data_IF_584992226145
#
_entry.id   IF_584992226145
#
_cell.length_a   1.000
_cell.length_b   1.000
_cell.length_c   1.000
_cell.angle_alpha   90.00
_cell.angle_beta   90.00
_cell.angle_gamma   90.00
#
_symmetry.space_group_name_H-M   'P 1'
#
loop_
_entity.id
_entity.type
_entity.pdbx_description
1 polymer ?
#
# COMPACT_ATOMS: atom_id res chain seq x y z
N UNK A 1 66.02 27.36 38.30
CA UNK A 1 64.27 26.84 38.96
C UNK A 1 63.88 28.57 39.36
N UNK A 2 63.01 28.89 38.81
CA UNK A 2 61.93 30.12 39.29
C UNK A 2 62.30 31.16 39.71
N UNK A 3 62.21 31.89 39.23
CA UNK A 3 62.18 33.89 38.69
C UNK A 3 60.44 34.32 38.67
N UNK A 4 60.16 34.89 39.33
CA UNK A 4 58.84 35.27 38.89
C UNK A 4 58.46 36.27 38.26
N UNK A 5 57.29 36.48 37.25
CA UNK A 5 57.21 37.51 36.73
C UNK A 5 55.76 38.09 37.05
N UNK A 6 55.03 39.30 36.82
CA UNK A 6 53.94 39.90 37.13
C UNK A 6 53.48 40.64 36.22
N UNK A 7 51.68 41.10 36.49
CA UNK A 7 51.32 42.35 35.87
C UNK A 7 50.18 42.00 34.87
N UNK A 8 49.02 42.42 34.35
CA UNK A 8 48.41 42.99 35.67
C UNK A 8 47.06 43.35 34.42
N UNK A 9 45.94 43.54 35.21
CA UNK A 9 44.28 44.23 34.30
C UNK A 9 43.78 43.14 33.55
N UNK A 10 42.37 43.13 33.08
CA UNK A 10 41.34 43.89 33.36
C UNK A 10 39.93 43.57 33.47
N UNK A 11 38.84 44.06 34.10
CA UNK A 11 37.73 43.48 34.25
C UNK A 11 36.89 44.01 32.48
N UNK A 12 35.69 42.95 32.21
CA UNK A 12 34.80 43.23 30.94
C UNK A 12 33.34 42.54 31.59
N UNK A 13 32.65 43.14 30.78
CA UNK A 13 31.23 42.64 31.60
C UNK A 13 30.40 42.46 31.25
N UNK A 14 29.66 40.92 31.50
CA UNK A 14 28.11 40.59 31.31
C UNK A 14 27.25 40.61 30.50
N UNK A 15 26.81 39.32 29.80
CA UNK A 15 25.21 39.22 29.99
C UNK A 15 24.83 37.69 30.65
N UNK A 16 22.75 37.98 31.08
CA UNK A 16 22.46 37.17 31.83
C UNK A 16 22.40 35.78 31.15
N UNK A 17 22.67 34.73 31.92
CA UNK A 17 22.39 33.41 31.39
C UNK A 17 20.17 33.60 32.39
N UNK A 18 19.68 33.28 31.36
CA UNK A 18 18.49 32.78 31.32
C UNK A 18 17.98 31.14 31.57
N UNK A 19 17.36 30.89 32.99
CA UNK A 19 17.23 29.45 33.43
C UNK A 19 15.91 28.37 32.46
N UNK A 20 16.53 27.37 32.36
CA UNK A 20 15.07 26.58 32.44
C UNK A 20 14.20 27.07 33.00
N UNK A 21 12.72 27.00 32.50
CA UNK A 21 11.42 27.22 33.28
C UNK A 21 10.13 25.87 32.97
N UNK A 22 9.77 25.34 33.50
CA UNK A 22 8.62 23.83 33.38
C UNK A 22 7.69 24.94 33.27
N UNK A 23 6.48 24.89 32.88
CA UNK A 23 5.39 25.49 33.14
C UNK A 23 4.45 24.57 32.58
N UNK A 24 3.73 23.72 32.76
CA UNK A 24 2.79 23.07 32.73
C UNK A 24 1.49 23.20 33.08
N UNK A 25 0.75 23.54 31.79
CA UNK A 25 -0.48 24.38 31.24
C UNK A 25 -1.60 23.43 30.90
N UNK A 26 -2.32 23.04 31.65
CA UNK A 26 -3.41 21.91 31.34
C UNK A 26 -4.10 22.96 30.21
N UNK A 27 -4.55 23.31 29.06
CA UNK A 27 -5.88 23.35 28.61
C UNK A 27 -6.05 22.72 27.44
N UNK A 28 -6.90 21.55 27.63
CA UNK A 28 -7.63 20.63 26.46
C UNK A 28 -8.69 21.40 25.65
N UNK A 29 -7.79 21.76 24.45
CA UNK A 29 -8.83 22.28 22.94
C UNK A 29 -9.31 21.30 22.69
N UNK A 30 -10.84 21.21 22.35
CA UNK A 30 -11.44 20.61 21.61
C UNK A 30 -10.41 19.69 20.42
N UNK A 31 -10.93 18.76 20.08
CA UNK A 31 -10.67 18.87 18.44
C UNK A 31 -11.39 19.39 17.59
N UNK A 32 -10.29 20.09 16.70
CA UNK A 32 -10.40 20.70 15.18
C UNK A 32 -11.48 19.96 14.09
N UNK A 33 -12.41 20.27 13.96
CA UNK A 33 -12.90 19.75 12.65
C UNK A 33 -12.36 19.68 11.41
N UNK A 34 -11.75 18.74 11.39
CA UNK A 34 -10.51 18.20 10.01
C UNK A 34 -11.93 18.31 8.87
N UNK A 35 -11.69 19.27 7.83
CA UNK A 35 -12.61 19.65 6.72
C UNK A 35 -12.15 18.29 6.04
N UNK A 36 -13.33 17.46 5.36
CA UNK A 36 -13.52 15.76 4.29
C UNK A 36 -12.57 16.94 3.17
N UNK A 37 -11.13 16.27 3.04
CA UNK A 37 -10.47 16.48 1.84
C UNK A 37 -9.66 14.89 1.35
N UNK A 38 -10.52 14.45 -0.22
CA UNK A 38 -10.22 13.93 -1.12
C UNK A 38 -9.20 12.68 -0.90
N UNK A 39 -9.99 11.52 -1.47
CA UNK A 39 -9.55 10.67 -2.57
C UNK A 39 -9.41 9.25 -2.42
N UNK A 40 -9.79 8.36 -3.78
CA UNK A 40 -10.23 7.25 -4.36
C UNK A 40 -10.24 5.93 -2.50
N UNK A 41 -11.40 5.01 -3.01
CA UNK A 41 -11.36 4.19 -1.85
C UNK A 41 -12.01 2.67 -3.44
N UNK A 42 -13.09 3.34 -4.01
CA UNK A 42 -13.94 2.50 -4.71
C UNK A 42 -13.37 1.29 -4.80
N UNK A 43 -12.30 1.01 -5.75
CA UNK A 43 -11.50 -0.31 -6.06
C UNK A 43 -11.09 -1.03 -5.02
N UNK A 44 -10.86 -0.16 -3.60
CA UNK A 44 -11.15 -1.68 -2.72
C UNK A 44 -12.46 -2.68 -2.53
N UNK A 45 -13.27 -2.29 -2.57
CA UNK A 45 -14.96 -2.63 -2.71
C UNK A 45 -15.02 -3.44 -3.17
N UNK A 46 -14.16 -3.28 -4.56
CA UNK A 46 -14.82 -4.09 -5.84
C UNK A 46 -13.70 -5.29 -6.15
N UNK A 47 -12.15 -4.87 -5.63
CA UNK A 47 -11.67 -6.44 -5.34
C UNK A 47 -12.07 -7.55 -4.25
N UNK A 48 -12.48 -7.29 -3.16
CA UNK A 48 -13.10 -7.62 -2.12
C UNK A 48 -14.58 -8.06 -2.26
N UNK A 49 -16.10 -7.36 -3.04
CA UNK A 49 -17.14 -8.05 -2.84
C UNK A 49 -17.17 -9.34 -3.10
N UNK A 50 -16.44 -9.80 -3.92
CA UNK A 50 -15.91 -11.26 -4.63
C UNK A 50 -15.82 -12.15 -3.81
N UNK A 51 -14.66 -11.76 -3.04
CA UNK A 51 -14.08 -12.66 -2.00
C UNK A 51 -15.26 -13.00 -0.36
N UNK A 52 -16.01 -12.04 -0.47
CA UNK A 52 -17.42 -12.36 0.48
C UNK A 52 -18.88 -13.09 -0.15
N UNK A 53 -19.18 -13.38 -1.36
CA UNK A 53 -20.15 -13.52 -1.75
C UNK A 53 -20.03 -14.62 -3.45
N UNK A 54 -20.15 -16.03 -3.53
CA UNK A 54 -21.32 -16.49 -4.08
C UNK A 54 -21.45 -18.01 -3.74
N UNK A 55 -22.66 -18.72 -3.58
CA UNK A 55 -22.39 -19.59 -3.87
C UNK A 55 -22.34 -20.49 -5.25
N UNK A 56 -22.30 -21.62 -5.34
CA UNK A 56 -21.85 -22.07 -6.47
C UNK A 56 -23.11 -21.74 -8.14
N UNK A 57 -22.51 -20.63 -8.62
CA UNK A 57 -22.82 -20.72 -10.02
C UNK A 57 -22.40 -21.44 -11.28
N UNK A 58 -22.59 -22.96 -11.31
CA UNK A 58 -21.96 -23.90 -12.18
C UNK A 58 -22.69 -23.58 -14.01
N UNK A 59 -22.18 -22.73 -14.67
CA UNK A 59 -22.53 -22.55 -15.75
C UNK A 59 -22.38 -22.99 -16.84
N UNK A 60 -22.49 -23.98 -17.76
CA UNK A 60 -22.22 -24.65 -18.46
C UNK A 60 -21.92 -23.89 -20.17
N UNK A 61 -20.62 -23.65 -20.13
CA UNK A 61 -20.07 -23.03 -21.99
C UNK A 61 -20.18 -24.50 -22.03
N UNK A 62 -19.96 -23.86 -23.63
CA UNK A 62 -19.64 -25.32 -24.79
C UNK A 62 -18.58 -25.39 -25.02
N UNK A 63 -17.84 -26.63 -24.70
CA UNK A 63 -16.70 -27.23 -25.29
C UNK A 63 -15.61 -26.19 -26.37
N UNK A 64 -14.79 -26.85 -25.13
CA UNK A 64 -12.99 -26.94 -25.36
C UNK A 64 -12.73 -25.67 -24.51
N UNK A 65 -12.79 -25.23 -24.06
CA UNK A 65 -12.30 -24.15 -22.70
C UNK A 65 -12.08 -24.86 -21.67
N UNK A 66 -10.79 -26.23 -21.02
CA UNK A 66 -10.59 -26.24 -19.19
C UNK A 66 -11.13 -24.96 -18.73
N UNK A 67 -11.95 -24.61 -18.47
CA UNK A 67 -12.22 -23.41 -16.80
C UNK A 67 -11.58 -23.93 -15.63
N UNK A 68 -10.33 -23.06 -15.35
CA UNK A 68 -10.01 -23.56 -14.13
C UNK A 68 -11.26 -23.09 -12.90
N UNK A 69 -12.07 -24.78 -12.52
CA UNK A 69 -12.76 -24.08 -11.81
C UNK A 69 -12.91 -23.49 -10.74
N UNK A 70 -13.25 -21.79 -10.52
CA UNK A 70 -13.34 -20.91 -9.50
C UNK A 70 -13.85 -21.79 -8.25
N UNK A 71 -12.51 -21.61 -7.45
CA UNK A 71 -12.57 -22.36 -5.87
C UNK A 71 -12.92 -21.31 -4.82
N UNK A 72 -14.09 -21.07 -4.45
CA UNK A 72 -14.34 -20.11 -3.90
C UNK A 72 -14.18 -20.87 -2.14
N UNK A 73 -13.71 -19.89 -1.35
CA UNK A 73 -14.00 -19.62 0.42
C UNK A 73 -14.85 -20.63 0.52
N UNK A 74 -15.17 -21.87 1.87
CA UNK A 74 -16.08 -22.03 2.26
C UNK A 74 -16.93 -20.86 3.36
N UNK A 75 -16.15 -20.14 3.98
CA UNK A 75 -17.15 -19.16 5.22
C UNK A 75 -16.49 -17.65 4.56
N UNK A 76 -16.90 -16.95 4.75
CA UNK A 76 -17.02 -15.68 4.83
C UNK A 76 -16.11 -15.08 6.12
N UNK A 77 -15.54 -13.64 5.10
CA UNK A 77 -14.84 -13.05 6.36
C UNK A 77 -15.35 -13.12 7.88
N UNK A 78 -15.17 -12.22 8.48
CA UNK A 78 -15.59 -11.67 9.91
C UNK A 78 -15.64 -10.58 9.91
N UNK A 79 -16.10 -9.14 9.86
CA UNK A 79 -16.15 -8.33 10.71
C UNK A 79 -16.20 -7.64 11.59
N UNK A 80 -15.04 -6.72 12.50
CA UNK A 80 -14.49 -5.77 11.49
C UNK A 80 -13.45 -6.38 10.92
N UNK A 81 -13.26 -5.98 9.54
CA UNK A 81 -12.34 -6.88 8.68
C UNK A 81 -11.07 -6.21 8.50
N UNK A 82 -9.82 -6.02 8.17
CA UNK A 82 -8.76 -5.35 7.54
C UNK A 82 -7.88 -5.90 6.38
N UNK A 83 -8.28 -4.90 5.22
CA UNK A 83 -8.11 -4.89 3.72
C UNK A 83 -7.30 -4.56 3.30
N UNK A 84 -5.89 -5.52 2.64
CA UNK A 84 -5.08 -5.06 1.88
C UNK A 84 -4.94 -5.45 0.21
N UNK A 85 -5.16 -3.92 -0.53
CA UNK A 85 -5.10 -3.98 -1.67
C UNK A 85 -4.36 -3.62 -2.55
N UNK A 86 -3.64 -4.39 -3.56
CA UNK A 86 -2.65 -4.44 -3.82
C UNK A 86 -2.27 -4.84 -5.63
N UNK A 87 -2.51 -4.08 -6.74
CA UNK A 87 -3.30 -4.13 -7.78
C UNK A 87 -2.18 -3.19 -8.44
N UNK A 88 -2.16 -3.13 -9.78
CA UNK A 88 -1.57 -2.46 -10.76
C UNK A 88 -1.24 -0.78 -10.30
N UNK A 89 -2.67 -0.10 -10.10
CA UNK A 89 -2.62 1.08 -9.73
C UNK A 89 -2.93 1.63 -8.21
N UNK A 90 -3.22 0.47 -7.40
CA UNK A 90 -4.03 0.56 -5.72
C UNK A 90 -3.51 -0.05 -5.17
N UNK A 91 -3.00 0.50 -3.63
CA UNK A 91 -2.00 0.32 -2.83
C UNK A 91 -2.67 0.47 -0.83
N UNK A 92 -3.63 -0.13 -0.92
CA UNK A 92 -4.77 0.18 -0.12
C UNK A 92 -4.86 -0.49 1.22
N UNK A 93 -5.08 0.05 2.54
CA UNK A 93 -6.08 -0.44 3.66
C UNK A 93 -7.27 0.19 3.69
N UNK A 94 -7.65 -0.70 3.57
CA UNK A 94 -8.98 -0.50 4.61
C UNK A 94 -9.87 -1.41 5.56
N UNK A 95 -10.17 -0.27 6.62
CA UNK A 95 -11.08 -1.58 7.93
C UNK A 95 -12.41 -1.09 7.55
N UNK A 96 -13.21 -2.43 7.17
CA UNK A 96 -14.38 -2.42 6.82
C UNK A 96 -15.42 -2.79 8.04
N UNK A 97 -15.91 -2.59 8.66
CA UNK A 97 -17.02 -2.97 9.98
C UNK A 97 -18.26 -3.53 9.51
N UNK A 98 -18.76 -3.08 8.01
CA UNK A 98 -19.83 -4.49 7.67
C UNK A 98 -19.30 -4.21 5.91
N UNK A 99 -20.41 -4.58 5.32
CA UNK A 99 -20.50 -4.33 3.79
C UNK A 99 -21.33 -3.03 3.85
N UNK A 100 -20.54 -2.19 2.85
CA UNK A 100 -20.80 -0.32 2.70
C UNK A 100 -20.42 0.29 3.81
N UNK A 101 -19.83 -0.35 4.51
CA UNK A 101 -19.59 0.48 5.88
C UNK A 101 -18.05 0.12 6.41
N UNK A 102 -17.22 1.01 5.58
CA UNK A 102 -15.40 0.82 5.71
C UNK A 102 -14.81 1.82 5.74
N UNK A 103 -13.86 2.51 6.32
CA UNK A 103 -12.43 3.45 6.37
C UNK A 103 -11.69 3.24 5.74
N UNK A 104 -11.13 3.91 4.45
CA UNK A 104 -9.69 3.88 3.73
C UNK A 104 -8.91 4.78 5.12
N UNK A 105 -8.12 3.37 5.87
CA UNK A 105 -7.06 4.03 6.68
C UNK A 105 -5.87 4.22 6.41
N UNK A 106 -5.33 4.02 4.71
CA UNK A 106 -4.45 4.86 4.05
C UNK A 106 -4.48 3.69 2.62
N UNK A 107 -3.72 4.98 1.93
CA UNK A 107 -3.47 4.94 0.23
C UNK A 107 -1.97 5.32 -0.05
N UNK A 108 -1.53 4.64 -1.37
CA UNK A 108 0.32 5.64 -1.89
C UNK A 108 0.16 6.99 -1.95
N UNK A 109 0.79 7.67 -1.77
CA UNK A 109 0.88 9.32 -1.88
C UNK A 109 1.09 9.41 -3.70
N UNK A 110 1.85 8.67 -4.35
CA UNK A 110 2.62 8.91 -5.63
C UNK A 110 2.50 7.35 -6.30
N UNK A 111 3.22 6.75 -7.15
CA UNK A 111 3.20 5.59 -8.00
C UNK A 111 2.52 4.39 -6.84
N UNK A 112 1.32 3.62 -7.36
CA UNK A 112 1.06 2.22 -6.11
C UNK A 112 2.25 1.12 -6.62
N UNK A 113 1.71 -0.02 -6.14
CA UNK A 113 2.30 -1.34 -6.08
C UNK A 113 2.57 -1.56 -7.78
N UNK A 114 2.22 -1.71 -8.39
CA UNK A 114 2.55 -2.57 -9.42
C UNK A 114 3.45 -1.66 -10.22
N UNK A 115 2.88 -0.68 -10.53
CA UNK A 115 4.07 0.65 -11.59
C UNK A 115 5.25 1.04 -10.32
N UNK A 116 5.46 0.53 -9.20
CA UNK A 116 6.87 0.09 -9.13
C UNK A 116 7.32 -0.80 -9.14
N UNK A 117 7.80 -2.01 -8.94
CA UNK A 117 8.34 -2.84 -9.75
C UNK A 117 8.39 -3.24 -11.01
N UNK A 118 7.47 -2.61 -12.02
CA UNK A 118 6.94 -2.50 -13.66
C UNK A 118 8.16 -1.58 -14.06
N UNK A 119 8.32 -0.37 -13.16
CA UNK A 119 9.67 0.77 -13.31
C UNK A 119 10.96 -0.32 -12.92
N UNK A 120 10.94 -0.38 -12.27
CA UNK A 120 12.20 -0.91 -11.64
C UNK A 120 12.61 -2.45 -12.54
N UNK A 121 11.95 -3.32 -12.80
CA UNK A 121 11.87 -4.52 -13.34
C UNK A 121 12.68 -3.96 -14.98
N UNK A 122 11.75 -2.83 -15.67
CA UNK A 122 12.28 -2.22 -16.77
C UNK A 122 13.26 -1.42 -16.71
N UNK A 123 13.96 -0.94 -15.70
CA UNK A 123 14.99 -0.17 -15.77
C UNK A 123 16.47 -1.73 -15.43
N UNK A 124 16.17 -2.83 -14.96
CA UNK A 124 17.31 -3.51 -14.72
C UNK A 124 16.88 -5.26 -16.01
N UNK A 125 15.89 -4.89 -16.96
CA UNK A 125 16.28 -5.64 -17.61
C UNK A 125 14.94 -6.55 -17.84
N UNK A 126 14.49 -6.77 -16.65
CA UNK A 126 13.08 -7.74 -16.45
C UNK A 126 11.33 -7.58 -16.80
N UNK A 127 10.76 -8.01 -17.31
CA UNK A 127 9.47 -8.33 -17.73
C UNK A 127 8.67 -8.00 -16.10
N UNK A 128 7.67 -7.41 -16.44
CA UNK A 128 6.38 -6.17 -15.86
C UNK A 128 5.79 -8.01 -15.25
N UNK A 129 5.27 -8.07 -14.15
CA UNK A 129 4.49 -6.63 -12.42
C UNK A 129 5.35 -6.72 -11.14
N UNK A 130 5.19 -6.44 -10.21
CA UNK A 130 4.93 -6.09 -9.06
C UNK A 130 4.85 -5.16 -7.94
N UNK A 131 4.54 -5.18 -6.51
CA UNK A 131 4.64 -3.68 -5.76
C UNK A 131 4.71 -3.94 -4.33
N UNK A 132 4.27 -2.24 -3.78
CA UNK A 132 3.40 -2.00 -2.46
C UNK A 132 2.89 -0.54 -2.44
N UNK A 133 2.90 -0.13 -1.68
CA UNK A 133 1.76 -0.06 -0.20
C UNK A 133 1.70 1.69 0.66
N UNK A 134 0.30 1.44 0.82
CA UNK A 134 -0.63 2.49 2.01
C UNK A 134 0.71 3.42 2.97
N UNK A 135 0.31 4.77 1.83
CA UNK A 135 0.74 6.20 2.49
C UNK A 135 2.26 6.25 2.13
N UNK A 136 3.13 5.43 1.47
CA UNK A 136 4.57 4.90 1.06
C UNK A 136 4.79 5.92 -0.32
N UNK A 137 6.03 6.45 -0.64
CA UNK A 137 6.05 7.18 -1.66
C UNK A 137 7.07 5.88 -2.00
N UNK A 138 6.66 4.80 -3.12
CA UNK A 138 7.52 4.35 -4.16
C UNK A 138 8.03 4.85 -5.21
N UNK A 139 7.61 6.05 -5.98
CA UNK A 139 8.52 7.14 -6.11
C UNK A 139 9.70 7.08 -5.65
N UNK A 140 10.21 8.08 -4.08
CA UNK A 140 10.51 7.57 -3.51
C UNK A 140 12.25 6.08 -3.77
N UNK A 141 11.02 4.83 -3.45
CA UNK A 141 11.84 3.69 -3.71
C UNK A 141 12.68 3.36 -5.47
N UNK A 142 11.44 3.44 -6.29
CA UNK A 142 11.99 3.46 -7.90
C UNK A 142 12.84 4.25 -8.19
N UNK A 143 13.19 5.50 -7.53
CA UNK A 143 14.54 6.52 -7.70
C UNK A 143 15.60 6.74 -6.88
N UNK A 144 15.45 5.60 -6.20
CA UNK A 144 16.72 4.98 -5.00
C UNK A 144 17.20 3.57 -6.18
N UNK A 145 16.56 2.85 -6.60
CA UNK A 145 16.75 2.02 -7.51
C UNK A 145 18.00 2.12 -8.65
N UNK A 146 16.96 3.57 -9.75
CA UNK A 146 17.35 3.83 -10.32
C UNK A 146 18.56 4.34 -10.41
N UNK A 147 19.05 5.25 -9.46
CA UNK A 147 20.48 5.94 -8.86
C UNK A 147 21.41 4.74 -8.69
N UNK A 148 20.87 3.82 -7.72
CA UNK A 148 22.12 2.88 -7.74
C UNK A 148 22.58 2.01 -9.17
N UNK A 149 21.37 1.62 -9.99
CA UNK A 149 21.86 0.80 -11.15
C UNK A 149 22.77 2.12 -11.92
N UNK A 150 22.30 3.06 -12.11
CA UNK A 150 23.04 4.36 -12.79
C UNK A 150 24.97 4.17 -11.99
N UNK A 151 24.24 4.30 -10.89
CA UNK A 151 26.02 4.39 -10.28
C UNK A 151 26.71 3.06 -10.28
N UNK A 152 26.03 2.00 -10.10
CA UNK A 152 26.75 0.28 -10.22
C UNK A 152 27.03 0.34 -11.84
N UNK A 153 26.60 0.43 -12.63
CA UNK A 153 27.30 0.78 -14.25
C UNK A 153 28.22 1.79 -14.36
N UNK A 154 28.74 2.43 -13.93
CA UNK A 154 29.36 3.83 -14.21
C UNK A 154 28.77 5.23 -14.67
N UNK A 155 27.68 4.91 -14.57
CA UNK A 155 27.20 6.61 -15.40
C UNK A 155 26.46 7.40 -14.16
N UNK A 156 26.42 8.77 -14.40
CA UNK A 156 25.79 9.62 -13.25
C UNK A 156 24.25 9.57 -13.60
N UNK A 157 23.78 10.57 -12.30
CA UNK A 157 22.25 10.51 -13.00
C UNK A 157 21.32 11.47 -13.65
N UNK A 158 21.72 11.81 -14.84
CA UNK A 158 21.38 12.38 -15.88
C UNK A 158 21.31 11.16 -17.44
N UNK A 159 21.66 9.89 -16.78
CA UNK A 159 22.23 8.74 -17.61
C UNK A 159 20.66 8.36 -18.08
N UNK A 160 20.27 8.19 -19.15
CA UNK A 160 18.49 7.96 -19.54
C UNK A 160 18.69 6.58 -19.17
N UNK A 161 16.94 6.17 -18.58
CA UNK A 161 16.88 5.04 -17.43
C UNK A 161 16.45 3.69 -18.38
N UNK A 162 16.22 4.38 -20.03
CA UNK A 162 15.96 2.94 -21.05
C UNK A 162 16.91 2.15 -21.55
N UNK A 163 18.24 3.18 -21.47
CA UNK A 163 19.82 2.05 -21.99
C UNK A 163 20.34 1.72 -20.63
N UNK A 164 19.83 1.69 -19.65
CA UNK A 164 20.80 1.17 -18.44
C UNK A 164 20.46 -0.64 -18.58
N UNK A 165 19.16 -1.23 -19.13
CA UNK A 165 19.41 -2.73 -19.52
C UNK A 165 20.45 -3.42 -19.81
N UNK A 166 21.17 -2.23 -21.24
CA UNK A 166 21.63 -3.29 -22.11
C UNK A 166 23.56 -2.80 -21.17
N UNK A 167 23.38 -2.13 -19.94
CA UNK A 167 24.40 -2.03 -19.06
C UNK A 167 24.30 -3.17 -17.79
N UNK A 168 23.35 -3.64 -17.22
CA UNK A 168 23.04 -4.12 -16.41
C UNK A 168 23.36 -5.78 -16.18
N UNK A 169 24.43 -6.31 -16.19
CA UNK A 169 24.52 -7.83 -15.78
C UNK A 169 23.33 -8.58 -15.15
N UNK A 170 23.83 -10.10 -14.82
CA UNK A 170 23.16 -10.89 -14.02
C UNK A 170 23.02 -10.94 -13.13
N UNK A 171 24.61 -10.49 -11.88
CA UNK A 171 24.60 -10.32 -10.76
C UNK A 171 23.99 -9.21 -10.34
N UNK A 172 23.93 -7.79 -10.76
CA UNK A 172 23.31 -7.00 -10.30
C UNK A 172 21.60 -6.55 -10.60
N UNK A 173 21.04 -7.27 -11.63
CA UNK A 173 20.03 -7.45 -11.48
C UNK A 173 19.43 -8.40 -10.68
N UNK A 174 19.97 -9.20 -10.45
CA UNK A 174 19.30 -9.97 -9.13
C UNK A 174 19.37 -9.41 -8.10
N UNK A 175 20.24 -8.44 -7.71
CA UNK A 175 21.12 -7.73 -6.44
C UNK A 175 19.87 -6.75 -6.74
N UNK A 176 19.49 -6.33 -7.28
CA UNK A 176 18.38 -4.65 -7.76
C UNK A 176 16.91 -5.82 -7.37
N UNK A 177 16.93 -6.54 -8.33
CA UNK A 177 15.70 -7.30 -8.24
C UNK A 177 15.29 -7.70 -6.68
N UNK A 178 16.04 -8.44 -5.92
CA UNK A 178 16.19 -9.11 -4.85
C UNK A 178 15.77 -7.73 -3.39
N UNK A 179 17.00 -6.89 -3.41
CA UNK A 179 17.23 -5.83 -3.09
C UNK A 179 15.63 -4.70 -2.06
N UNK A 180 14.84 -4.42 -3.96
CA UNK A 180 14.10 -3.92 -4.39
C UNK A 180 12.85 -4.44 -3.82
N UNK A 181 12.44 -5.87 -3.93
CA UNK A 181 11.57 -6.83 -3.66
C UNK A 181 11.28 -6.80 -1.64
N UNK A 182 12.77 -7.14 -1.47
CA UNK A 182 12.75 -6.94 0.19
C UNK A 182 11.85 -5.98 0.95
N UNK A 183 12.63 -4.79 0.56
CA UNK A 183 12.53 -3.14 0.52
C UNK A 183 10.54 -3.21 0.86
N UNK A 184 10.45 -3.60 -0.34
CA UNK A 184 9.46 -2.53 -0.99
C UNK A 184 8.21 -4.00 0.03
N UNK A 185 7.82 -5.32 -0.12
CA UNK A 185 7.39 -6.22 0.49
C UNK A 185 7.27 -6.10 1.73
N UNK A 186 8.22 -5.88 2.67
CA UNK A 186 8.99 -4.99 3.79
C UNK A 186 7.83 -4.36 4.50
N UNK A 187 7.98 -2.92 3.57
CA UNK A 187 7.01 -1.82 3.68
C UNK A 187 5.47 -1.94 3.97
N UNK A 188 5.11 -3.30 2.71
CA UNK A 188 3.86 -3.59 3.14
C UNK A 188 3.13 -4.49 4.51
N UNK A 189 4.44 -4.90 4.49
CA UNK A 189 3.96 -5.70 5.81
C UNK A 189 3.86 -5.15 7.11
N UNK A 190 5.06 -4.10 7.40
CA UNK A 190 5.13 -3.22 8.36
C UNK A 190 3.71 -2.15 8.58
N UNK A 191 3.42 -1.78 7.61
CA UNK A 191 1.64 -1.13 7.70
C UNK A 191 1.01 -1.90 7.52
N UNK A 192 0.66 -3.37 7.30
CA UNK A 192 -0.22 -4.16 7.64
C UNK A 192 -0.54 -4.23 9.16
N UNK A 193 0.78 -4.90 9.18
CA UNK A 193 0.79 -5.06 11.27
C UNK A 193 0.47 -4.11 11.64
N UNK A 194 1.18 -2.67 11.37
CA UNK A 194 0.60 -1.43 11.95
C UNK A 194 -0.75 -1.42 12.33
N UNK A 195 -1.61 -1.64 11.32
CA UNK A 195 -2.87 -1.19 10.73
C UNK A 195 -3.59 -2.53 11.49
N UNK A 196 -2.71 -3.87 11.53
CA UNK A 196 -3.59 -5.08 12.61
C UNK A 196 -3.47 -4.76 14.28
N UNK A 197 -2.34 -4.03 14.17
CA UNK A 197 -2.18 -3.66 15.87
C UNK A 197 -2.85 -2.78 16.48
N UNK A 198 -3.14 -1.67 15.69
CA UNK A 198 -3.82 -0.15 15.79
C UNK A 198 -5.51 -0.95 15.54
N UNK A 199 -6.01 -1.61 15.04
CA UNK A 199 -7.43 -1.56 14.89
C UNK A 199 -8.18 -3.17 15.41
N UNK A 200 -7.03 -4.01 15.59
CA UNK A 200 -7.38 -5.38 16.35
C UNK A 200 -8.66 -6.38 15.63
N UNK A 201 -8.46 -6.53 14.18
CA UNK A 201 -9.56 -6.86 13.34
C UNK A 201 -9.65 -8.61 13.67
N UNK A 202 -10.97 -8.87 13.04
CA UNK A 202 -10.99 -10.10 13.30
C UNK A 202 -10.70 -11.14 12.09
N UNK A 203 -11.30 -10.88 10.76
CA UNK A 203 -9.92 -11.39 9.47
C UNK A 203 -9.50 -10.36 8.90
N UNK A 204 -8.62 -10.73 8.49
CA UNK A 204 -7.66 -9.88 7.10
C UNK A 204 -7.62 -10.61 6.23
N UNK A 205 -7.87 -9.92 5.01
CA UNK A 205 -8.13 -10.61 3.46
C UNK A 205 -6.59 -9.30 2.76
N UNK A 206 -6.19 -10.28 2.09
CA UNK A 206 -4.92 -9.25 1.01
C UNK A 206 -5.51 -9.87 -0.54
N UNK A 207 -5.77 -8.96 -1.58
CA UNK A 207 -6.37 -8.71 -2.42
C UNK A 207 -5.37 -8.02 -3.73
N UNK A 208 -5.38 -8.36 -5.00
CA UNK A 208 -5.05 -7.45 -6.24
C UNK A 208 -4.17 -8.54 -6.60
N UNK A 209 -3.02 -7.73 -7.61
CA UNK A 209 -2.25 -8.83 -8.50
C UNK A 209 -1.32 -9.48 -7.86
N UNK A 210 -0.88 -8.62 -6.76
CA UNK A 210 0.85 -8.23 -6.44
C UNK A 210 0.64 -9.16 -5.03
N UNK A 211 -0.72 -9.58 -4.69
CA UNK A 211 -1.54 -10.62 -3.43
C UNK A 211 -0.81 -12.17 -3.78
N UNK A 212 -0.25 -12.22 -5.14
CA UNK A 212 0.16 -13.23 -5.57
C UNK A 212 1.86 -13.61 -5.54
N UNK A 213 2.33 -12.34 -4.62
CA UNK A 213 3.74 -12.25 -4.37
C UNK A 213 3.83 -13.30 -3.33
N UNK A 214 4.75 -14.37 -3.37
CA UNK A 214 5.44 -15.33 -2.28
C UNK A 214 5.82 -14.97 -0.77
N UNK A 215 6.83 -13.78 -1.52
CA UNK A 215 7.51 -13.23 -0.05
C UNK A 215 6.61 -12.52 0.65
N UNK A 216 5.50 -11.95 0.34
CA UNK A 216 4.62 -11.21 0.85
C UNK A 216 4.17 -12.06 1.43
N UNK A 217 3.20 -13.07 1.00
CA UNK A 217 2.58 -14.02 1.76
C UNK A 217 3.57 -14.60 3.03
N UNK A 218 4.65 -14.35 2.76
CA UNK A 218 5.37 -15.42 3.69
C UNK A 218 6.11 -14.21 4.81
N UNK A 219 6.25 -13.24 4.67
CA UNK A 219 6.53 -12.11 5.75
C UNK A 219 4.67 -11.81 6.01
N UNK A 220 3.69 -11.91 5.58
CA UNK A 220 3.10 -11.35 6.19
C UNK A 220 2.36 -12.04 7.41
N UNK A 221 2.05 -13.85 6.83
CA UNK A 221 1.88 -15.05 8.23
C UNK A 221 2.92 -14.77 9.27
N UNK A 222 4.18 -14.19 8.83
CA UNK A 222 4.82 -14.36 10.03
C UNK A 222 4.92 -12.94 11.08
N UNK A 223 4.28 -12.10 10.54
CA UNK A 223 4.07 -10.87 11.29
C UNK A 223 2.26 -10.51 11.95
N UNK A 224 1.79 -11.02 11.70
CA UNK A 224 0.06 -11.33 11.86
C UNK A 224 -0.07 -12.97 12.59
N UNK A 225 -0.71 -12.35 14.10
CA UNK A 225 -1.03 -13.34 15.10
C UNK A 225 -2.57 -14.01 14.53
N UNK A 226 -3.49 -14.03 13.28
CA UNK A 226 -4.47 -14.58 12.66
C UNK A 226 -4.36 -15.26 11.24
N UNK A 227 -4.54 -16.10 10.83
CA UNK A 227 -5.13 -16.60 9.58
C UNK A 227 -5.48 -15.28 8.86
N UNK A 228 -4.04 -15.68 6.86
CA UNK A 228 -4.87 -14.43 6.54
C UNK A 228 -5.20 -15.09 5.41
N UNK A 229 -6.66 -14.47 5.12
CA UNK A 229 -7.40 -14.64 3.76
C UNK A 229 -6.61 -14.17 2.26
N UNK A 230 -7.08 -14.66 1.21
CA UNK A 230 -6.04 -14.23 -0.36
C UNK A 230 -7.25 -14.24 -1.12
N UNK A 231 -7.78 -13.30 -1.80
CA UNK A 231 -8.57 -13.10 -2.41
C UNK A 231 -8.06 -14.30 -3.73
N UNK A 232 -9.36 -14.88 -4.61
CA UNK A 232 -9.13 -16.00 -5.50
C UNK A 232 -7.71 -15.12 -6.74
N UNK A 233 -7.18 -15.41 -7.15
CA UNK A 233 -6.09 -14.91 -8.36
C UNK A 233 -7.41 -14.30 -9.41
N UNK A 234 -7.83 -15.07 -10.15
CA UNK A 234 -8.82 -14.81 -11.26
C UNK A 234 -9.76 -13.88 -11.26
N UNK A 235 -10.19 -12.99 -9.48
CA UNK A 235 -11.10 -12.07 -9.48
C UNK A 235 -10.47 -11.14 -8.84
N UNK A 236 -8.72 -10.55 -8.45
CA UNK A 236 -7.89 -9.72 -8.30
C UNK A 236 -7.33 -8.67 -9.39
N UNK A 237 -8.49 -9.19 -10.24
CA UNK A 237 -8.08 -8.14 -11.90
C UNK A 237 -9.48 -7.45 -12.12
N UNK A 238 -9.77 -6.23 -12.73
CA UNK A 238 -11.14 -5.74 -12.77
C UNK A 238 -11.96 -6.71 -13.76
N UNK A 239 -13.36 -7.04 -13.37
CA UNK A 239 -14.13 -8.22 -13.62
C UNK A 239 -15.51 -7.31 -13.40
N UNK A 240 -16.05 -8.26 -14.27
CA UNK A 240 -17.97 -8.20 -13.98
C UNK A 240 -18.49 -8.53 -12.75
N UNK A 241 -17.69 -9.76 -12.15
CA UNK A 241 -18.54 -10.21 -10.91
C UNK A 241 -18.67 -9.05 -9.29
N UNK A 242 -17.16 -8.47 -9.25
CA UNK A 242 -17.22 -7.83 -8.60
C UNK A 242 -17.92 -6.85 -8.35
N UNK A 243 -18.63 -5.80 -9.49
CA UNK A 243 -19.94 -4.83 -10.11
C UNK A 243 -20.72 -5.74 -9.63
N UNK A 244 -20.69 -6.51 -9.70
CA UNK A 244 -22.26 -7.55 -9.87
C UNK A 244 -22.93 -7.42 -8.06
N UNK A 245 -21.37 -7.94 -7.09
CA UNK A 245 -21.35 -8.13 -5.97
C UNK A 245 -21.65 -6.87 -4.93
N UNK A 246 -21.20 -5.89 -5.47
CA UNK A 246 -21.16 -4.45 -5.01
C UNK A 246 -22.39 -4.24 -5.44
N UNK A 247 -23.26 -3.97 -6.57
CA UNK A 247 -24.82 -3.91 -6.82
C UNK A 247 -25.29 -4.46 -5.53
N UNK A 248 -25.73 -5.97 -5.21
CA UNK A 248 -26.36 -6.96 -4.47
C UNK A 248 -26.42 -6.09 -3.25
N UNK A 249 -24.80 -5.97 -2.75
CA UNK A 249 -24.99 -5.30 -1.14
C UNK A 249 -25.66 -3.59 -1.29
N UNK A 250 -25.38 -3.17 -1.96
CA UNK A 250 -25.64 -1.75 -2.60
C UNK A 250 -27.51 -2.00 -2.58
N UNK A 251 -27.57 -2.42 -3.29
CA UNK A 251 -29.00 -2.45 -3.48
C UNK A 251 -29.85 -3.21 -1.83
N UNK A 252 -29.69 -3.34 -0.97
CA UNK A 252 -29.58 -3.90 0.45
C UNK A 252 -30.01 -2.67 1.36
N UNK A 253 -28.89 -1.55 0.87
CA UNK A 253 -28.75 -0.45 1.63
C UNK A 253 -29.58 0.49 1.22
N UNK A 254 -29.00 0.80 -0.05
CA UNK A 254 -30.16 2.30 -0.61
C UNK A 254 -31.14 1.50 -2.03
N UNK A 255 -31.91 2.17 -1.85
CA UNK A 255 -32.83 1.97 -2.80
C UNK A 255 -32.52 2.11 -4.57
N UNK A 256 -32.73 1.27 -5.31
CA UNK A 256 -32.34 1.18 -6.53
C UNK A 256 -32.53 2.39 -7.25
N UNK A 257 -31.67 3.39 -7.98
CA UNK A 257 -31.94 4.54 -9.20
C UNK A 257 -32.57 3.84 -10.46
N UNK A 258 -33.17 4.69 -11.32
CA UNK A 258 -33.56 4.27 -12.42
C UNK A 258 -32.73 4.07 -13.15
N UNK A 259 -32.45 3.34 -14.15
CA UNK A 259 -30.79 3.49 -14.59
C UNK A 259 -31.31 4.61 -15.89
N UNK A 260 -31.98 4.89 -15.99
CA UNK A 260 -32.30 6.42 -17.15
C UNK A 260 -31.68 7.54 -16.66
N UNK A 261 -31.83 7.63 -14.87
CA UNK A 261 -31.30 9.11 -14.53
C UNK A 261 -29.61 8.43 -13.76
N UNK A 262 -28.77 7.42 -14.49
CA UNK A 262 -28.00 7.07 -14.13
C UNK A 262 -26.54 7.77 -14.79
N UNK A 263 -25.67 9.11 -14.39
CA UNK A 263 -24.37 9.52 -14.92
C UNK A 263 -23.29 8.50 -14.39
N UNK A 264 -22.30 8.48 -15.90
CA UNK A 264 -20.89 8.15 -15.09
C UNK A 264 -20.55 9.48 -14.55
N UNK A 265 -20.46 9.25 -13.49
CA UNK A 265 -19.33 10.11 -12.53
C UNK A 265 -17.68 9.83 -12.48
N UNK A 266 -17.11 10.54 -13.25
CA UNK A 266 -15.53 10.27 -13.30
C UNK A 266 -14.57 10.07 -12.32
N UNK A 267 -15.01 10.75 -11.41
CA UNK A 267 -14.24 11.45 -10.16
C UNK A 267 -15.29 11.20 -8.89
N UNK A 268 -16.12 9.55 -8.55
CA UNK A 268 -16.88 9.57 -7.55
C UNK A 268 -16.09 9.36 -6.12
N UNK A 269 -16.46 10.39 -5.72
CA UNK A 269 -16.12 10.59 -4.09
C UNK A 269 -16.27 10.03 -2.86
N UNK A 270 -16.08 8.99 -1.83
CA UNK A 270 -16.95 8.45 -0.76
C UNK A 270 -17.07 9.53 0.33
#
# INVERSE_FOLDING_TARGET
MGRPTVSTTATLTGKNATPFRTGVHSSLKPPLEVSNERSAGEPAIRELSTASSTEGVTSSLPNGVTSSSLKLPKNQPSFPLLALIVSGGHSQLALFKDHGDYKLIGQTQDDAVGEAFDKVAKIIGLPYPGGPSISISFSGLKTAALRTVQREVGKDFTFPSHELPGLVDDELRHNMAASFQHTAVKTLVDKTKQAFDDFQPKSVIIAGGVAANQELRRQLRQALPIDIEYAPIQLCTDNAAMIGALGFYRAQLDSPADPYDLEVQPSLSM
#
